data_IF_461181928493
#
_entry.id   IF_461181928493
#
_cell.length_a   1.000
_cell.length_b   1.000
_cell.length_c   1.000
_cell.angle_alpha   90.00
_cell.angle_beta   90.00
_cell.angle_gamma   90.00
#
_symmetry.space_group_name_H-M   'P 1'
#
loop_
_entity.id
_entity.type
_entity.pdbx_description
1 polymer ?
#
# COMPACT_ATOMS: atom_id res chain seq x y z
N UNK A 1 -54.40 13.16 -18.45
CA UNK A 1 -53.57 12.55 -17.52
C UNK A 1 -52.39 12.09 -17.72
N UNK A 2 -51.94 13.03 -17.07
CA UNK A 2 -50.40 12.92 -16.97
C UNK A 2 -49.49 11.95 -16.33
N UNK A 3 -49.07 10.89 -16.68
CA UNK A 3 -48.46 9.85 -16.09
C UNK A 3 -46.83 10.63 -15.95
N UNK A 4 -46.49 10.92 -15.01
CA UNK A 4 -45.27 11.44 -14.83
C UNK A 4 -44.36 9.86 -14.16
N UNK A 5 -44.24 9.35 -15.32
CA UNK A 5 -43.05 8.13 -15.07
C UNK A 5 -41.86 9.32 -14.62
N UNK A 6 -41.79 8.69 -13.03
CA UNK A 6 -41.03 9.61 -12.41
C UNK A 6 -39.22 9.23 -13.20
N UNK A 7 -38.93 9.59 -13.69
CA UNK A 7 -37.85 9.66 -13.92
C UNK A 7 -37.18 9.39 -12.47
N UNK A 8 -36.80 8.62 -11.69
CA UNK A 8 -36.27 8.56 -10.57
C UNK A 8 -34.75 8.83 -11.28
N UNK A 9 -34.27 9.88 -10.81
CA UNK A 9 -32.69 9.97 -10.97
C UNK A 9 -31.87 8.79 -10.56
N UNK A 10 -31.52 8.26 -11.34
CA UNK A 10 -30.44 7.08 -11.32
C UNK A 10 -29.29 8.14 -10.78
N UNK A 11 -29.32 7.93 -9.49
CA UNK A 11 -28.43 7.95 -8.43
C UNK A 11 -27.74 7.32 -8.88
N UNK A 12 -26.55 7.62 -9.86
CA UNK A 12 -25.29 7.00 -10.15
C UNK A 12 -24.66 7.36 -8.71
N UNK A 13 -24.57 6.73 -8.00
CA UNK A 13 -23.61 6.31 -6.87
C UNK A 13 -22.33 6.23 -8.13
N UNK A 14 -21.56 7.73 -7.88
CA UNK A 14 -20.23 7.04 -8.08
C UNK A 14 -19.49 7.40 -7.01
N UNK A 15 -19.90 5.41 -6.76
CA UNK A 15 -19.10 4.64 -6.42
C UNK A 15 -17.85 4.24 -7.36
N UNK A 16 -17.07 5.49 -7.80
CA UNK A 16 -15.63 4.61 -8.36
C UNK A 16 -15.58 3.36 -7.78
N UNK A 17 -14.97 2.22 -8.49
CA UNK A 17 -14.60 1.69 -7.86
C UNK A 17 -13.54 1.33 -6.89
N UNK A 18 -13.03 1.52 -6.12
CA UNK A 18 -12.71 1.42 -4.80
C UNK A 18 -11.08 0.98 -5.67
N UNK A 19 -10.15 1.41 -6.21
CA UNK A 19 -9.03 1.61 -6.64
C UNK A 19 -8.29 0.30 -6.00
N UNK A 20 -8.49 -1.02 -6.41
CA UNK A 20 -7.16 -1.50 -5.89
C UNK A 20 -5.80 -1.40 -5.41
N UNK A 21 -5.33 -1.49 -4.46
CA UNK A 21 -4.24 -1.27 -4.95
C UNK A 21 -3.15 -2.01 -6.06
N UNK A 22 -2.26 -0.99 -6.76
CA UNK A 22 -1.75 -1.83 -7.55
C UNK A 22 -0.37 -2.16 -7.06
N UNK A 23 -0.19 -3.71 -7.76
CA UNK A 23 0.53 -4.23 -6.89
C UNK A 23 2.43 -3.99 -7.47
N UNK A 24 2.31 -4.21 -9.16
CA UNK A 24 3.16 -3.72 -10.16
C UNK A 24 3.85 -2.13 -10.32
N UNK A 25 2.28 -1.57 -9.63
CA UNK A 25 3.22 0.25 -8.55
C UNK A 25 4.28 -0.35 -7.50
N UNK A 26 3.75 -0.96 -6.87
CA UNK A 26 4.33 -1.29 -5.27
C UNK A 26 5.64 -1.80 -5.79
N UNK A 27 5.71 -2.83 -6.93
CA UNK A 27 6.99 -3.20 -7.08
C UNK A 27 8.26 -2.42 -7.38
N UNK A 28 7.89 -1.38 -8.11
CA UNK A 28 8.55 -0.54 -8.97
C UNK A 28 8.68 0.47 -7.65
N UNK A 29 8.16 0.95 -6.69
CA UNK A 29 8.11 1.64 -5.51
C UNK A 29 9.43 0.73 -4.64
N UNK A 30 9.16 -0.43 -4.59
CA UNK A 30 10.31 -1.25 -3.19
C UNK A 30 11.43 -1.30 -3.99
N UNK A 31 11.96 -0.84 -5.06
CA UNK A 31 13.49 -1.09 -5.68
C UNK A 31 14.26 0.08 -4.25
N UNK A 32 14.07 0.88 -3.67
CA UNK A 32 14.60 1.30 -2.15
C UNK A 32 14.60 0.58 -1.18
N UNK A 33 13.87 -0.70 -1.04
CA UNK A 33 13.89 -1.28 0.03
C UNK A 33 13.98 -2.64 -0.20
N UNK A 34 14.81 -2.84 -1.37
CA UNK A 34 15.40 -4.10 -1.88
C UNK A 34 16.74 -4.10 -1.14
N UNK A 35 17.35 -3.50 -1.07
CA UNK A 35 18.54 -3.28 -0.72
C UNK A 35 18.99 -3.69 0.83
N UNK A 36 17.82 -3.58 1.59
CA UNK A 36 17.63 -4.31 3.39
C UNK A 36 16.98 -5.37 3.27
N UNK A 37 15.31 -4.80 2.91
CA UNK A 37 14.30 -6.24 2.88
C UNK A 37 14.84 -7.01 1.58
N UNK A 38 15.76 -7.50 0.74
CA UNK A 38 15.53 -8.38 -0.07
C UNK A 38 14.49 -8.07 -1.81
N UNK A 39 15.24 -8.51 -2.57
CA UNK A 39 14.72 -7.98 -3.73
C UNK A 39 13.21 -8.65 -4.03
N UNK A 40 13.14 -9.98 -3.53
CA UNK A 40 11.84 -10.29 -3.47
C UNK A 40 11.07 -10.26 -2.30
N UNK A 41 11.84 -9.75 -1.46
CA UNK A 41 11.29 -9.33 0.39
C UNK A 41 11.47 -10.31 1.08
N UNK A 42 12.43 -10.78 1.21
CA UNK A 42 13.46 -11.54 2.23
C UNK A 42 14.86 -11.56 2.39
N UNK A 43 14.80 -10.70 3.19
CA UNK A 43 16.03 -10.37 3.67
C UNK A 43 17.26 -11.25 3.78
N UNK A 44 18.44 -10.45 3.15
CA UNK A 44 20.07 -11.66 3.37
C UNK A 44 20.36 -10.90 4.37
N UNK A 45 20.09 -9.64 4.88
CA UNK A 45 20.64 -9.22 6.26
C UNK A 45 20.25 -9.70 7.41
N UNK A 46 21.51 -10.22 7.73
CA UNK A 46 20.59 -11.12 9.65
C UNK A 46 20.33 -9.79 10.16
N UNK A 47 18.96 -9.80 11.23
CA UNK A 47 17.95 -9.40 11.71
C UNK A 47 17.32 -8.41 11.23
N UNK A 48 17.18 -8.12 9.59
CA UNK A 48 16.60 -7.59 9.28
C UNK A 48 15.23 -8.42 8.41
N UNK A 49 13.68 -7.72 8.80
CA UNK A 49 13.07 -8.24 8.70
C UNK A 49 12.26 -8.83 7.18
N UNK A 50 12.36 -9.94 6.80
CA UNK A 50 11.69 -10.00 5.85
C UNK A 50 9.89 -9.58 5.83
N UNK A 51 9.97 -9.03 4.39
CA UNK A 51 8.26 -8.36 3.75
C UNK A 51 7.54 -9.57 3.44
N UNK A 52 8.17 -10.59 2.17
CA UNK A 52 7.62 -11.75 1.64
C UNK A 52 6.47 -12.32 2.43
N UNK A 53 5.32 -12.17 1.83
CA UNK A 53 3.78 -12.48 2.29
C UNK A 53 3.34 -12.11 3.62
N UNK A 54 3.70 -10.90 3.80
CA UNK A 54 3.10 -10.39 4.97
C UNK A 54 1.99 -9.68 4.98
N UNK A 55 0.85 -9.81 5.66
CA UNK A 55 -0.47 -9.08 5.73
C UNK A 55 -0.45 -7.65 5.23
N UNK A 56 -1.19 -7.01 3.72
CA UNK A 56 -0.86 -6.15 3.90
C UNK A 56 -1.39 -4.75 4.30
N UNK A 57 -2.47 -5.05 5.23
CA UNK A 57 -3.27 -4.15 5.79
C UNK A 57 -2.16 -4.25 7.26
N UNK A 58 -1.54 -4.92 7.70
CA UNK A 58 -0.51 -4.78 8.73
C UNK A 58 0.24 -3.86 8.58
N UNK A 59 1.02 -4.27 6.93
CA UNK A 59 2.24 -3.61 6.44
C UNK A 59 1.84 -2.22 6.09
N UNK A 60 0.50 -1.45 6.01
CA UNK A 60 0.49 -0.51 5.29
C UNK A 60 0.10 0.73 6.86
N UNK A 61 -0.40 -0.53 8.21
CA UNK A 61 -0.37 0.19 9.10
C UNK A 61 0.97 0.71 9.68
N UNK A 62 2.13 -0.61 9.25
CA UNK A 62 3.35 0.03 9.51
C UNK A 62 4.05 1.09 8.79
N UNK A 63 4.01 1.23 7.75
CA UNK A 63 4.83 2.09 6.79
C UNK A 63 4.07 3.08 7.39
N UNK A 64 2.96 3.63 7.84
CA UNK A 64 2.32 4.82 8.06
C UNK A 64 2.81 5.11 9.60
N UNK A 65 3.02 4.20 10.66
CA UNK A 65 3.71 4.63 11.72
C UNK A 65 5.24 4.97 11.39
N UNK A 66 5.67 4.44 10.83
CA UNK A 66 7.36 4.81 10.31
C UNK A 66 7.10 6.56 9.77
N UNK A 67 6.05 6.73 9.04
CA UNK A 67 6.00 7.90 8.38
C UNK A 67 5.74 9.23 9.31
N UNK A 68 4.68 8.57 10.16
CA UNK A 68 4.30 9.68 11.30
C UNK A 68 5.07 9.89 12.65
N UNK A 69 5.82 8.83 12.71
CA UNK A 69 7.13 9.21 13.92
C UNK A 69 5.98 8.04 14.90
N UNK A 70 4.94 7.51 14.75
CA UNK A 70 4.36 6.54 16.40
C UNK A 70 5.01 5.38 16.44
N UNK A 71 5.85 4.83 15.10
CA UNK A 71 7.01 3.79 15.28
C UNK A 71 8.21 4.70 15.27
N UNK A 72 9.23 4.60 16.20
CA UNK A 72 10.40 5.05 15.45
C UNK A 72 11.25 4.07 15.09
N UNK A 73 11.66 4.44 14.21
CA UNK A 73 13.07 3.63 13.50
C UNK A 73 13.68 4.51 12.73
N UNK A 74 14.88 5.11 13.44
CA UNK A 74 15.91 5.92 12.04
C UNK A 74 16.21 5.40 10.82
N UNK A 75 16.38 4.26 10.53
CA UNK A 75 16.44 3.80 9.44
C UNK A 75 15.57 3.58 8.31
N UNK A 76 14.54 3.75 8.52
CA UNK A 76 13.48 3.70 7.93
C UNK A 76 12.36 4.61 7.85
N UNK A 77 12.48 5.65 8.80
CA UNK A 77 12.04 7.30 8.44
C UNK A 77 12.32 7.55 6.93
N UNK A 78 13.87 7.96 6.44
CA UNK A 78 14.15 9.04 5.84
C UNK A 78 13.54 7.98 4.20
N UNK A 79 13.30 6.91 4.46
CA UNK A 79 12.33 6.14 3.30
C UNK A 79 11.14 6.52 3.08
N UNK A 80 10.43 6.58 4.39
CA UNK A 80 8.75 6.89 4.18
C UNK A 80 8.69 8.25 3.75
N UNK A 81 9.35 9.43 3.61
CA UNK A 81 9.09 10.52 3.94
C UNK A 81 8.16 10.84 2.91
N UNK A 82 8.97 10.43 1.49
CA UNK A 82 8.13 10.47 0.16
C UNK A 82 7.25 9.81 -0.05
N UNK A 83 7.01 8.93 0.64
CA UNK A 83 6.02 7.84 -0.48
C UNK A 83 4.29 8.39 0.59
N UNK A 84 3.53 8.57 -0.87
CA UNK A 84 2.25 8.63 -0.36
C UNK A 84 1.48 7.94 -0.16
N UNK A 85 0.15 7.97 0.34
CA UNK A 85 -1.05 7.07 0.85
C UNK A 85 -0.67 6.27 -0.25
N UNK A 86 -1.01 6.22 -1.07
CA UNK A 86 -1.07 5.18 -2.35
C UNK A 86 -0.57 4.12 -2.52
N UNK A 87 1.28 4.92 -2.50
CA UNK A 87 2.49 4.25 -2.51
C UNK A 87 2.37 3.38 -0.99
N UNK A 88 2.26 3.62 0.02
CA UNK A 88 2.00 2.86 1.36
C UNK A 88 1.25 1.53 0.74
N UNK A 89 0.08 1.93 0.43
CA UNK A 89 -1.14 0.52 -0.40
C UNK A 89 -0.58 -0.05 -1.09
N UNK A 90 0.29 0.29 -2.81
CA UNK A 90 0.73 -0.48 -3.20
C UNK A 90 1.93 -1.35 -2.76
N UNK A 91 2.66 -0.53 -2.07
CA UNK A 91 3.65 -1.48 -1.27
C UNK A 91 3.38 -2.65 -0.80
N UNK A 92 2.36 -2.03 0.17
CA UNK A 92 1.57 -3.38 1.22
C UNK A 92 0.87 -4.37 0.02
N UNK A 93 0.72 -4.44 -1.08
CA UNK A 93 -0.14 -5.62 -1.64
C UNK A 93 0.90 -6.11 -2.26
N UNK A 94 2.29 -5.82 -3.01
CA UNK A 94 3.46 -5.92 -3.60
C UNK A 94 4.07 -7.15 -2.29
N UNK A 95 4.48 -6.64 -0.99
CA UNK A 95 5.20 -7.53 -0.17
C UNK A 95 4.28 -8.71 -0.16
N UNK A 96 2.67 -8.67 0.35
CA UNK A 96 2.07 -9.50 0.44
C UNK A 96 1.68 -10.49 -0.36
N UNK A 97 1.82 -10.05 -1.81
CA UNK A 97 1.90 -11.39 -2.54
C UNK A 97 2.90 -12.18 -2.91
N UNK A 98 4.23 -11.59 -2.59
CA UNK A 98 4.99 -12.42 -2.40
C UNK A 98 4.77 -13.57 -1.82
N UNK A 99 5.55 -14.97 -1.99
CA UNK A 99 5.20 -16.16 -1.10
C UNK A 99 7.00 -16.43 -0.33
#
# INVERSE_FOLDING_TARGET
>A
MQRWLGALPLLLLLWGPAQAADVEAGKAKAAVCAACHGVEGRALIPNYPHLAGQNAAYLVKQLKAFKDGSRKEPLMAPFMAPLTDADMENLAAYYASLK
#
